data_IF_801435795586
#
_entry.id   IF_801435795586
#
_cell.length_a   1.000
_cell.length_b   1.000
_cell.length_c   1.000
_cell.angle_alpha   90.00
_cell.angle_beta   90.00
_cell.angle_gamma   90.00
#
_symmetry.space_group_name_H-M   'P 1'
#
loop_
_entity.id
_entity.type
_entity.pdbx_description
1 polymer ?
#
# COMPACT_ATOMS: atom_id res chain seq x y z
N UNK A 1 15.51 -14.11 -23.80
CA UNK A 1 14.37 -14.35 -23.43
C UNK A 1 13.81 -15.68 -22.69
N UNK A 2 13.39 -15.72 -21.58
CA UNK A 2 13.26 -17.07 -20.19
C UNK A 2 11.40 -16.69 -20.44
N UNK A 3 11.02 -18.09 -19.75
CA UNK A 3 9.73 -18.13 -18.51
C UNK A 3 10.17 -18.03 -17.55
N UNK A 4 9.00 -16.86 -16.57
CA UNK A 4 9.01 -16.67 -15.51
C UNK A 4 7.91 -16.32 -14.67
N UNK A 5 7.54 -17.20 -14.18
CA UNK A 5 6.62 -17.45 -12.94
C UNK A 5 6.68 -15.83 -12.04
N UNK A 6 5.68 -15.37 -11.91
CA UNK A 6 4.82 -14.54 -10.59
C UNK A 6 3.73 -14.93 -9.94
N UNK A 7 4.01 -14.62 -8.76
CA UNK A 7 2.88 -15.29 -7.94
C UNK A 7 2.06 -13.46 -7.41
N UNK A 8 1.16 -13.45 -7.56
CA UNK A 8 0.17 -12.84 -7.16
C UNK A 8 0.02 -11.24 -8.29
N UNK A 9 -1.14 -11.06 -8.35
CA UNK A 9 -1.61 -10.24 -9.54
C UNK A 9 -2.25 -9.12 -8.95
N UNK A 10 -1.31 -8.18 -7.90
CA UNK A 10 -1.35 -7.34 -7.68
C UNK A 10 -0.45 -6.03 -8.40
N UNK A 11 -0.42 -4.79 -7.49
CA UNK A 11 0.22 -3.63 -8.05
C UNK A 11 1.52 -3.99 -8.82
N UNK A 12 2.36 -4.59 -7.68
CA UNK A 12 4.20 -5.25 -7.95
C UNK A 12 3.92 -6.12 -9.03
N UNK A 13 3.43 -6.88 -8.81
CA UNK A 13 3.53 -8.07 -9.99
C UNK A 13 3.27 -8.14 -11.13
N UNK A 14 1.89 -7.16 -11.62
CA UNK A 14 1.59 -6.70 -12.82
C UNK A 14 2.67 -5.63 -13.47
N UNK A 15 3.19 -4.70 -12.80
CA UNK A 15 4.12 -3.67 -13.28
C UNK A 15 5.41 -5.17 -13.51
N UNK A 16 5.96 -5.83 -12.63
CA UNK A 16 6.96 -6.48 -12.79
C UNK A 16 6.19 -7.39 -14.36
N UNK A 17 5.45 -8.13 -14.76
CA UNK A 17 4.73 -8.49 -16.00
C UNK A 17 5.01 -8.01 -16.99
N UNK A 18 4.39 -6.66 -16.54
CA UNK A 18 4.47 -5.76 -17.66
C UNK A 18 6.06 -5.57 -18.02
N UNK A 19 6.61 -4.72 -17.40
CA UNK A 19 7.87 -5.05 -17.69
C UNK A 19 9.03 -5.91 -18.48
N UNK A 20 8.72 -6.98 -17.99
CA UNK A 20 9.38 -8.18 -18.19
C UNK A 20 8.58 -8.75 -20.20
N UNK A 21 7.64 -8.88 -20.26
CA UNK A 21 7.15 -8.75 -21.32
C UNK A 21 7.34 -8.40 -22.38
N UNK A 22 7.43 -6.37 -21.98
CA UNK A 22 8.26 -5.32 -22.41
C UNK A 22 9.57 -5.98 -23.39
N UNK A 23 10.28 -6.48 -22.89
CA UNK A 23 11.40 -7.04 -22.80
C UNK A 23 11.58 -8.71 -23.93
N UNK A 24 10.47 -9.48 -23.81
CA UNK A 24 10.25 -10.60 -24.93
C UNK A 24 10.21 -11.42 -23.82
N UNK A 25 10.34 -11.87 -22.62
CA UNK A 25 10.10 -13.06 -21.65
C UNK A 25 8.69 -13.53 -21.74
N UNK A 26 8.74 -14.69 -21.70
CA UNK A 26 7.60 -15.10 -21.62
C UNK A 26 6.50 -15.29 -19.92
N UNK A 27 5.95 -14.67 -19.50
CA UNK A 27 5.44 -14.70 -18.26
C UNK A 27 4.26 -15.02 -18.00
N UNK A 28 4.17 -15.95 -16.86
CA UNK A 28 3.13 -16.31 -16.31
C UNK A 28 2.60 -16.13 -15.05
N UNK A 29 1.60 -15.19 -14.49
CA UNK A 29 1.17 -14.72 -13.40
C UNK A 29 -0.02 -15.49 -12.96
N UNK A 30 0.63 -16.43 -11.31
CA UNK A 30 0.08 -16.81 -10.51
C UNK A 30 -1.44 -16.07 -9.79
N UNK A 31 -2.92 -16.06 -10.02
CA UNK A 31 -3.05 -15.21 -8.96
C UNK A 31 -4.28 -16.06 -8.05
N UNK A 32 -4.38 -15.88 -6.92
CA UNK A 32 -5.18 -17.05 -6.05
C UNK A 32 -6.83 -16.94 -6.10
N UNK A 33 -7.28 -15.46 -6.43
CA UNK A 33 -7.87 -14.91 -6.65
C UNK A 33 -8.89 -15.49 -7.78
N UNK A 34 -10.38 -15.84 -8.23
CA UNK A 34 -10.91 -15.73 -8.94
C UNK A 34 -10.90 -14.49 -10.44
N UNK A 35 -10.72 -13.21 -10.16
CA UNK A 35 -10.52 -12.23 -10.87
C UNK A 35 -9.65 -11.23 -10.10
N UNK A 36 -9.06 -10.40 -11.01
CA UNK A 36 -8.36 -9.15 -10.70
C UNK A 36 -8.86 -8.35 -9.89
N UNK A 37 -7.87 -7.80 -8.98
CA UNK A 37 -8.00 -7.01 -7.88
C UNK A 37 -8.39 -7.29 -6.38
N UNK A 38 -7.99 -8.27 -6.38
CA UNK A 38 -7.72 -8.70 -4.74
C UNK A 38 -9.41 -9.19 -4.13
N UNK A 39 -8.82 -9.63 -2.86
CA UNK A 39 -10.19 -10.28 -2.04
C UNK A 39 -11.87 -9.16 -2.16
N UNK A 40 -12.77 -9.75 -2.99
CA UNK A 40 -14.27 -9.50 -3.51
C UNK A 40 -14.84 -8.31 -1.63
N UNK A 41 -14.25 -9.25 -1.26
CA UNK A 41 -14.89 -8.55 0.10
C UNK A 41 -14.96 -7.11 1.09
N UNK A 42 -13.26 -6.81 0.48
CA UNK A 42 -12.72 -5.68 0.69
C UNK A 42 -12.66 -4.62 -0.20
N UNK A 43 -12.77 -5.08 -1.27
CA UNK A 43 -13.05 -4.30 -2.87
C UNK A 43 -14.27 -4.08 -3.20
N UNK A 44 -14.43 -2.99 -4.07
CA UNK A 44 -13.37 -1.54 -4.17
C UNK A 44 -13.37 -0.85 -3.06
N UNK A 45 -12.10 -0.47 -2.98
CA UNK A 45 -12.13 0.87 -2.02
C UNK A 45 -10.85 2.09 -2.33
N UNK A 46 -11.05 2.76 -2.40
CA UNK A 46 -10.81 3.91 -2.94
C UNK A 46 -8.99 3.84 -1.61
N UNK A 47 -7.79 4.53 -2.56
CA UNK A 47 -6.59 4.28 -1.86
C UNK A 47 -5.56 5.56 -2.12
N UNK A 48 -5.89 6.51 -1.33
CA UNK A 48 -4.65 7.67 -1.02
C UNK A 48 -3.14 7.55 -1.34
N UNK A 49 -2.58 8.28 -1.96
CA UNK A 49 -1.21 7.89 -2.15
C UNK A 49 -0.42 9.34 -2.62
N UNK A 50 0.71 9.97 -1.99
CA UNK A 50 1.47 10.80 -3.32
C UNK A 50 2.42 10.34 -4.01
N UNK A 51 1.48 10.50 -5.26
CA UNK A 51 2.18 10.42 -6.27
C UNK A 51 3.01 11.13 -7.12
N UNK A 52 3.95 11.24 -8.19
CA UNK A 52 4.79 11.46 -9.29
C UNK A 52 3.87 10.87 -10.63
N UNK A 53 2.79 10.93 -11.26
CA UNK A 53 2.55 10.51 -11.80
C UNK A 53 3.64 10.25 -13.28
N UNK A 54 4.21 11.24 -13.63
CA UNK A 54 5.01 11.62 -14.85
C UNK A 54 6.07 10.50 -14.51
N UNK A 55 6.42 10.85 -13.29
CA UNK A 55 7.78 9.95 -12.61
C UNK A 55 8.09 8.89 -12.95
N UNK A 56 6.52 7.94 -12.53
CA UNK A 56 5.89 6.45 -12.11
C UNK A 56 6.46 6.03 -13.89
N UNK A 57 4.92 7.20 -14.64
CA UNK A 57 5.26 6.58 -16.10
C UNK A 57 6.75 6.71 -16.87
N UNK A 58 7.82 7.66 -16.50
CA UNK A 58 9.06 6.95 -17.16
C UNK A 58 9.91 5.99 -16.40
N UNK A 59 9.36 5.86 -14.92
CA UNK A 59 10.11 4.82 -14.27
C UNK A 59 9.72 3.43 -14.79
N UNK A 60 8.16 3.01 -14.81
CA UNK A 60 7.48 2.15 -14.80
C UNK A 60 7.20 1.58 -16.31
N UNK A 61 7.15 2.58 -17.48
CA UNK A 61 7.07 2.48 -18.79
C UNK A 61 5.54 2.30 -18.82
N UNK A 62 4.67 2.35 -17.22
CA UNK A 62 3.32 2.29 -17.27
C UNK A 62 2.36 3.75 -17.33
N UNK A 63 1.65 4.06 -17.90
CA UNK A 63 0.73 5.64 -17.22
C UNK A 63 -0.50 4.98 -16.32
N UNK A 64 0.17 5.34 -15.10
CA UNK A 64 -1.59 5.41 -13.96
C UNK A 64 -2.54 6.50 -13.89
N UNK A 65 -2.14 7.16 -14.67
CA UNK A 65 -3.08 8.79 -14.64
C UNK A 65 -4.36 8.20 -14.68
N UNK A 66 -4.40 7.33 -15.89
CA UNK A 66 -6.39 7.43 -16.40
C UNK A 66 -6.94 6.77 -14.94
N UNK A 67 -6.57 6.17 -14.01
CA UNK A 67 -6.51 5.21 -12.84
C UNK A 67 -6.78 6.37 -11.41
N UNK A 68 -6.19 7.84 -11.72
CA UNK A 68 -5.74 8.58 -10.85
C UNK A 68 -6.80 9.93 -10.77
N UNK A 69 -7.06 10.06 -9.16
CA UNK A 69 -8.31 11.25 -9.23
C UNK A 69 -7.40 12.41 -8.30
N UNK A 70 -6.42 13.34 -8.31
CA UNK A 70 -6.61 14.45 -7.07
C UNK A 70 -7.00 14.05 -5.96
N UNK A 71 -7.22 14.25 -4.88
CA UNK A 71 -7.69 14.33 -3.61
C UNK A 71 -8.07 16.15 -3.36
N UNK A 72 -9.69 16.22 -3.25
CA UNK A 72 -10.02 17.28 -3.40
C UNK A 72 -10.55 17.93 -1.95
N UNK A 73 -10.51 16.98 -1.38
CA UNK A 73 -10.48 17.33 0.11
C UNK A 73 -9.36 16.15 1.10
N UNK A 74 -8.86 16.68 1.78
CA UNK A 74 -8.15 16.00 2.76
C UNK A 74 -8.24 16.59 4.16
N UNK A 75 -8.70 15.66 5.31
CA UNK A 75 -8.57 16.35 6.93
C UNK A 75 -7.85 15.16 7.56
N UNK A 76 -7.74 15.82 9.25
CA UNK A 76 -7.52 14.81 9.88
C UNK A 76 -7.93 14.97 11.35
N UNK A 77 -8.62 14.37 11.70
CA UNK A 77 -9.63 13.91 13.08
C UNK A 77 -8.66 13.80 14.18
N UNK A 78 -8.29 14.54 14.85
CA UNK A 78 -7.98 14.06 15.59
C UNK A 78 -7.99 14.63 17.36
N UNK A 79 -8.12 13.52 17.90
CA UNK A 79 -8.90 13.55 19.08
C UNK A 79 -10.09 14.76 19.53
N UNK A 80 -11.06 14.00 18.16
CA UNK A 80 -11.71 15.49 18.51
C UNK A 80 -12.35 16.59 17.61
N UNK A 81 -10.62 16.95 16.87
CA UNK A 81 -10.54 18.30 16.26
C UNK A 81 -10.24 17.93 15.10
N UNK A 82 -10.83 18.79 14.56
CA UNK A 82 -10.90 18.55 12.84
C UNK A 82 -9.46 19.80 12.17
N UNK A 83 -8.57 18.59 11.64
CA UNK A 83 -7.76 19.89 10.66
C UNK A 83 -7.60 19.62 9.44
N UNK A 84 -7.49 20.75 8.70
CA UNK A 84 -7.82 20.42 7.21
C UNK A 84 -6.19 20.47 7.02
N UNK A 85 -5.93 19.79 6.08
CA UNK A 85 -4.69 18.72 5.61
C UNK A 85 -4.18 20.49 4.19
N UNK A 86 -3.09 20.71 4.46
CA UNK A 86 -2.98 21.76 3.15
C UNK A 86 -2.18 21.00 1.89
N UNK A 87 -3.15 20.92 0.94
CA UNK A 87 -3.13 20.82 -0.40
C UNK A 87 -1.52 21.50 -0.79
N UNK A 88 -0.34 21.22 -0.57
CA UNK A 88 0.45 21.96 -0.90
C UNK A 88 0.90 21.51 -2.27
N UNK A 89 1.25 22.02 -3.02
CA UNK A 89 1.99 22.07 -4.92
C UNK A 89 3.37 21.34 -4.81
N UNK A 90 3.86 21.14 -3.73
CA UNK A 90 5.53 20.59 -3.38
C UNK A 90 5.21 18.47 -2.97
N UNK A 91 3.86 18.48 -2.77
CA UNK A 91 3.39 17.05 -2.18
C UNK A 91 1.79 17.15 -3.09
N UNK A 92 1.78 16.73 -4.02
CA UNK A 92 0.21 16.27 -4.89
C UNK A 92 0.02 14.59 -4.11
N UNK A 93 -1.53 14.91 -3.94
CA UNK A 93 -1.62 13.58 -3.19
C UNK A 93 -3.04 12.98 -4.01
N UNK A 94 -2.70 11.98 -4.52
CA UNK A 94 -3.93 10.83 -5.81
C UNK A 94 -4.38 9.84 -4.81
N UNK A 95 -5.92 9.77 -5.24
CA UNK A 95 -6.13 8.65 -5.08
C UNK A 95 -6.76 7.88 -6.26
N UNK A 96 -6.42 6.59 -5.92
CA UNK A 96 -6.73 5.25 -6.82
C UNK A 96 -8.07 4.54 -6.45
N UNK A 97 -8.75 3.94 -7.47
CA UNK A 97 -9.49 2.87 -7.08
C UNK A 97 -9.06 1.38 -6.65
N UNK A 98 -9.01 0.88 -5.88
CA UNK A 98 -8.76 -0.55 -6.29
C UNK A 98 -9.84 -1.26 -6.15
N UNK A 99 -9.87 -2.70 -6.96
CA UNK A 99 -10.06 -3.83 -7.51
C UNK A 99 -10.90 -4.33 -8.84
N UNK A 100 -11.57 -4.85 -9.00
CA UNK A 100 -12.22 -4.93 -10.52
C UNK A 100 -13.18 -4.19 -11.32
N UNK A 101 -13.18 -3.32 -10.84
CA UNK A 101 -14.31 -2.22 -12.06
C UNK A 101 -13.07 -1.49 -13.17
N UNK A 102 -13.69 -1.44 -14.21
CA UNK A 102 -12.99 -0.65 -14.86
C UNK A 102 -12.04 0.61 -14.59
N UNK A 103 -12.55 1.69 -13.58
CA UNK A 103 -12.26 2.51 -13.27
C UNK A 103 -10.97 2.48 -12.19
N UNK A 104 -10.86 0.64 -12.12
CA UNK A 104 -9.50 0.54 -10.64
C UNK A 104 -7.70 0.68 -11.78
N UNK A 105 -7.23 1.20 -11.00
CA UNK A 105 -5.89 0.79 -11.28
C UNK A 105 -5.49 -0.60 -11.43
N UNK A 106 -5.78 -1.43 -10.51
CA UNK A 106 -5.72 -3.01 -10.86
C UNK A 106 -6.00 -3.57 -12.37
N UNK A 107 -7.54 -2.98 -12.57
CA UNK A 107 -8.16 -3.32 -13.55
C UNK A 107 -7.03 -3.15 -15.09
N UNK A 108 -6.66 -1.53 -14.94
CA UNK A 108 -5.66 -0.86 -16.00
C UNK A 108 -4.46 -1.18 -16.11
N UNK A 109 -3.44 -1.82 -14.73
CA UNK A 109 -2.64 -2.21 -15.21
C UNK A 109 -2.94 -4.00 -15.49
N UNK A 110 -3.90 -4.78 -15.31
CA UNK A 110 -4.14 -6.42 -15.54
C UNK A 110 -4.30 -5.90 -17.17
N UNK A 111 -4.98 -4.94 -17.78
CA UNK A 111 -5.48 -4.79 -19.24
C UNK A 111 -4.09 -4.90 -19.80
N UNK A 112 -3.07 -3.63 -19.71
CA UNK A 112 -1.77 -3.46 -19.90
C UNK A 112 -0.86 -4.33 -20.27
N UNK A 113 -0.95 -5.64 -18.66
CA UNK A 113 -0.70 -6.88 -18.89
C UNK A 113 -0.49 -7.66 -20.01
N UNK A 114 -2.18 -8.13 -20.01
CA UNK A 114 -2.58 -8.88 -20.74
C UNK A 114 -2.33 -8.71 -22.55
N UNK A 115 -2.99 -6.98 -22.85
CA UNK A 115 -2.47 -6.54 -24.27
C UNK A 115 -0.63 -6.96 -24.57
N UNK A 116 0.25 -7.42 -23.64
CA UNK A 116 1.54 -7.22 -23.83
C UNK A 116 1.62 -8.95 -23.73
N UNK A 117 0.51 -9.71 -23.69
CA UNK A 117 0.85 -11.50 -23.53
C UNK A 117 1.37 -12.19 -22.65
N UNK A 118 0.93 -11.25 -21.75
CA UNK A 118 0.88 -11.68 -19.90
C UNK A 118 0.21 -13.08 -19.92
N UNK A 119 0.49 -14.04 -19.73
CA UNK A 119 -0.27 -15.32 -19.28
C UNK A 119 -1.15 -14.97 -17.59
N UNK A 120 -2.24 -14.37 -17.21
CA UNK A 120 -2.58 -14.82 -15.89
C UNK A 120 -3.55 -15.86 -15.40
N UNK A 121 -3.13 -17.05 -14.44
CA UNK A 121 -3.77 -17.92 -14.08
C UNK A 121 -4.55 -17.46 -12.94
N UNK A 122 -5.79 -17.50 -12.95
CA UNK A 122 -6.66 -17.38 -11.96
C UNK A 122 -7.13 -18.56 -11.39
N UNK A 123 -7.47 -18.28 -9.58
CA UNK A 123 -7.41 -19.74 -8.87
C UNK A 123 -6.92 -20.67 -8.72
N UNK A 124 -5.51 -20.06 -8.92
CA UNK A 124 -4.49 -20.69 -8.80
C UNK A 124 -3.25 -20.00 -7.39
N UNK A 125 -3.80 -20.37 -6.10
CA UNK A 125 -3.18 -20.19 -4.88
C UNK A 125 -1.54 -20.67 -4.49
N UNK A 126 -0.86 -20.17 -3.98
CA UNK A 126 0.60 -20.42 -3.42
C UNK A 126 0.11 -20.02 -2.09
N UNK A 127 0.43 -20.72 -1.18
CA UNK A 127 0.07 -20.61 0.01
C UNK A 127 1.08 -20.97 1.06
N UNK A 128 0.92 -22.61 1.19
CA UNK A 128 2.13 -23.20 1.80
C UNK A 128 3.55 -23.22 1.50
N UNK A 129 4.45 -23.23 2.66
CA UNK A 129 5.66 -24.02 2.32
C UNK A 129 6.36 -24.80 1.20
N UNK A 130 5.58 -25.77 1.30
CA UNK A 130 5.41 -26.29 0.04
C UNK A 130 5.44 -26.05 -1.54
N UNK A 131 3.90 -25.24 -1.92
CA UNK A 131 4.39 -24.85 -2.48
C UNK A 131 4.92 -23.74 -3.23
N UNK A 132 5.82 -22.82 -2.34
CA UNK A 132 6.85 -21.67 -2.72
C UNK A 132 8.07 -23.03 -2.68
N UNK A 133 8.26 -23.76 -2.33
CA UNK A 133 9.20 -24.53 -2.40
C UNK A 133 9.36 -25.41 -4.20
N UNK A 134 8.36 -25.69 -4.70
CA UNK A 134 8.25 -25.78 -5.91
C UNK A 134 8.29 -24.96 -7.06
N UNK A 135 8.21 -23.83 -6.59
CA UNK A 135 8.31 -22.68 -7.21
C UNK A 135 9.50 -22.35 -8.29
N UNK A 136 9.92 -22.01 -9.61
CA UNK A 136 11.19 -22.45 -10.05
C UNK A 136 12.12 -21.28 -9.13
N UNK A 137 13.60 -21.22 -9.31
CA UNK A 137 14.22 -20.37 -8.94
C UNK A 137 13.65 -19.36 -9.73
N UNK A 138 14.22 -18.23 -9.05
CA UNK A 138 14.06 -16.66 -9.53
C UNK A 138 12.33 -16.17 -10.12
N UNK A 139 11.18 -17.15 -9.77
CA UNK A 139 10.16 -16.66 -8.97
C UNK A 139 10.23 -15.37 -8.30
N UNK A 140 9.32 -14.06 -8.81
CA UNK A 140 9.18 -13.17 -8.14
C UNK A 140 7.34 -13.75 -7.41
N UNK A 141 8.23 -13.51 -6.22
CA UNK A 141 6.72 -13.39 -4.71
C UNK A 141 6.06 -11.97 -4.99
N UNK A 142 5.42 -11.22 -5.11
CA UNK A 142 4.25 -10.33 -4.89
C UNK A 142 2.91 -10.23 -4.42
N UNK A 143 2.54 -11.06 -3.37
CA UNK A 143 1.87 -11.64 -2.57
C UNK A 143 1.59 -10.76 -1.57
N UNK A 144 2.07 -9.13 -1.68
CA UNK A 144 1.18 -7.93 -0.36
C UNK A 144 1.92 -8.41 0.95
N UNK A 145 0.33 -8.26 1.34
CA UNK A 145 0.19 -8.13 3.13
C UNK A 145 -0.55 -9.50 3.45
N UNK A 146 -0.02 -10.77 2.64
CA UNK A 146 -1.01 -12.02 3.01
C UNK A 146 -0.01 -12.66 4.10
N UNK A 147 -0.50 -12.59 5.22
CA UNK A 147 0.02 -13.33 6.43
C UNK A 147 0.57 -14.61 6.02
N UNK A 148 -0.22 -15.61 5.00
CA UNK A 148 0.14 -17.29 5.07
C UNK A 148 2.02 -17.43 3.80
N UNK A 149 1.78 -15.93 3.35
CA UNK A 149 3.21 -16.04 2.55
C UNK A 149 4.51 -15.76 3.41
N UNK A 150 4.19 -14.73 4.52
CA UNK A 150 5.04 -14.04 5.68
C UNK A 150 5.72 -15.76 6.01
N UNK A 151 4.44 -16.50 6.73
CA UNK A 151 4.62 -17.84 7.24
C UNK A 151 5.53 -18.77 6.87
N UNK A 152 4.55 -18.83 5.41
CA UNK A 152 5.31 -19.94 4.37
C UNK A 152 6.70 -19.39 3.96
N UNK A 153 7.54 -18.73 3.81
CA UNK A 153 8.49 -18.05 3.77
C UNK A 153 9.41 -17.92 5.06
N UNK A 154 8.80 -18.03 6.22
CA UNK A 154 9.72 -17.67 7.98
C UNK A 154 10.22 -16.29 7.40
N UNK A 155 9.38 -14.95 6.90
CA UNK A 155 9.67 -13.86 6.70
C UNK A 155 8.72 -13.00 7.79
N UNK A 156 10.01 -12.57 9.31
CA UNK A 156 9.35 -11.69 10.17
C UNK A 156 8.16 -10.85 10.14
N UNK A 157 7.29 -10.52 10.86
CA UNK A 157 6.06 -9.57 10.36
C UNK A 157 5.49 -9.69 11.81
N UNK A 158 4.75 -8.39 11.68
CA UNK A 158 3.66 -7.46 12.61
C UNK A 158 2.44 -8.60 12.70
N UNK A 159 1.51 -8.66 13.00
CA UNK A 159 -0.02 -9.19 12.95
C UNK A 159 -0.81 -7.94 12.82
N UNK A 160 -1.67 -7.92 11.72
CA UNK A 160 -2.08 -6.48 11.19
C UNK A 160 -3.76 -7.06 11.18
N UNK A 161 -4.44 -5.99 11.98
CA UNK A 161 -5.72 -5.83 12.65
C UNK A 161 -6.62 -4.98 11.98
N UNK A 162 -7.31 -5.52 11.40
CA UNK A 162 -8.62 -4.17 10.59
C UNK A 162 -10.02 -4.29 10.97
N UNK A 163 -10.78 -3.58 11.17
CA UNK A 163 -12.19 -2.90 11.45
C UNK A 163 -13.08 -2.36 10.31
N UNK A 164 -13.05 -2.82 8.91
CA UNK A 164 -13.68 -2.35 7.60
C UNK A 164 -15.05 -2.22 7.35
N UNK A 165 -15.41 -1.12 6.69
CA UNK A 165 -17.18 -1.11 5.89
C UNK A 165 -16.80 -0.73 4.37
N UNK A 166 -17.50 -0.95 3.28
CA UNK A 166 -17.77 -0.18 2.53
C UNK A 166 -19.02 0.00 2.05
N UNK A 167 -19.16 1.22 1.13
CA UNK A 167 -20.35 1.65 0.54
C UNK A 167 -20.47 2.43 -0.29
N UNK A 168 -21.69 3.02 -0.63
CA UNK A 168 -22.11 3.71 -1.98
C UNK A 168 -22.04 5.33 -1.06
N UNK A 169 -21.82 6.14 -2.40
CA UNK A 169 -21.97 7.54 -1.76
C UNK A 169 -22.66 8.39 -3.40
N UNK A 170 -23.37 9.37 -3.20
CA UNK A 170 -24.26 9.42 -4.37
C UNK A 170 -23.54 11.11 -5.39
N UNK A 171 -22.30 11.19 -4.82
CA UNK A 171 -21.28 12.03 -5.09
C UNK A 171 -20.01 11.19 -5.78
N UNK A 172 -19.03 11.79 -6.97
CA UNK A 172 -17.93 11.71 -7.34
C UNK A 172 -16.57 12.29 -6.57
N UNK A 173 -17.39 13.09 -5.52
CA UNK A 173 -16.14 13.92 -5.23
C UNK A 173 -15.00 12.95 -4.60
N UNK A 174 -13.47 13.44 -4.49
CA UNK A 174 -12.59 12.62 -4.00
C UNK A 174 -11.84 12.72 -2.59
N UNK A 175 -12.46 12.31 -1.46
CA UNK A 175 -12.29 12.80 0.04
C UNK A 175 -10.98 11.95 0.66
N UNK A 176 -10.64 12.19 1.80
CA UNK A 176 -9.86 11.64 2.97
C UNK A 176 -10.28 12.34 4.11
N UNK A 177 -10.45 11.52 5.14
CA UNK A 177 -10.50 11.61 6.55
C UNK A 177 -9.33 10.84 6.81
N UNK A 178 -8.58 11.39 7.60
CA UNK A 178 -7.46 9.96 8.93
C UNK A 178 -7.98 10.22 10.30
N UNK A 179 -8.67 8.97 11.10
CA UNK A 179 -8.48 9.73 12.15
C UNK A 179 -7.63 9.10 13.44
N UNK A 180 -7.10 9.60 14.32
CA UNK A 180 -5.76 9.54 14.97
C UNK A 180 -6.91 9.87 16.41
N UNK A 181 -7.01 8.51 17.77
CA UNK A 181 -7.64 8.74 19.00
C UNK A 181 -6.99 7.75 19.77
N UNK A 182 -7.37 7.37 20.92
CA UNK A 182 -7.36 6.09 21.82
C UNK A 182 -7.85 5.30 21.54
N UNK A 183 -8.72 4.75 20.41
CA UNK A 183 -8.88 3.60 19.47
C UNK A 183 -7.79 2.37 18.98
N UNK A 184 -6.73 2.95 19.01
CA UNK A 184 -5.80 2.78 17.84
C UNK A 184 -4.06 3.18 18.20
N UNK A 185 -3.88 2.44 18.27
CA UNK A 185 -1.84 2.99 18.00
C UNK A 185 -2.01 3.76 16.58
N UNK A 186 -2.08 3.27 15.58
CA UNK A 186 -2.10 3.61 14.31
C UNK A 186 -3.56 4.66 13.80
N UNK A 187 -4.04 4.17 12.94
CA UNK A 187 -5.40 5.34 12.98
C UNK A 187 -6.35 4.41 11.83
N UNK A 188 -7.39 5.78 12.04
CA UNK A 188 -8.47 5.33 11.14
C UNK A 188 -8.45 6.03 9.85
N UNK A 189 -9.38 5.02 8.65
CA UNK A 189 -8.90 5.83 7.53
C UNK A 189 -10.98 5.67 6.54
N UNK A 190 -10.75 6.67 6.09
CA UNK A 190 -12.18 7.33 5.28
C UNK A 190 -12.10 8.25 4.13
N UNK A 191 -12.94 7.27 3.24
CA UNK A 191 -12.44 7.61 1.73
C UNK A 191 -13.42 7.90 0.96
N UNK A 192 -13.89 8.78 0.16
CA UNK A 192 -14.33 8.21 -1.33
C UNK A 192 -13.97 8.66 -2.69
N UNK A 193 -14.46 7.87 -3.89
CA UNK A 193 -13.94 8.28 -5.09
C UNK A 193 -14.92 7.22 -5.77
N UNK A 194 -15.44 7.77 -7.03
CA UNK A 194 -16.14 7.09 -7.85
C UNK A 194 -17.73 6.64 -7.71
N UNK A 195 -18.03 7.22 -6.41
CA UNK A 195 -19.18 7.02 -6.08
C UNK A 195 -19.23 5.74 -4.83
N UNK A 196 -17.61 5.51 -4.68
CA UNK A 196 -17.57 4.54 -3.32
C UNK A 196 -16.99 5.22 -2.24
N UNK A 197 -17.78 4.72 -1.29
CA UNK A 197 -16.82 5.14 0.28
C UNK A 197 -16.34 3.98 0.64
N UNK A 198 -15.08 4.16 1.51
CA UNK A 198 -14.58 3.35 2.50
C UNK A 198 -14.26 3.80 3.69
N UNK A 199 -14.12 2.75 4.67
CA UNK A 199 -13.35 3.39 6.04
C UNK A 199 -12.81 1.54 6.69
N UNK A 200 -11.97 2.34 7.30
CA UNK A 200 -11.40 1.25 8.02
C UNK A 200 -10.27 1.83 9.31
N UNK A 201 -10.45 0.59 10.37
CA UNK A 201 -9.76 1.25 11.46
C UNK A 201 -8.84 -0.08 11.44
N UNK A 202 -7.16 0.32 11.84
CA UNK A 202 -6.39 -1.23 11.77
C UNK A 202 -5.05 -0.29 12.90
N UNK A 203 -4.83 -1.72 12.88
CA UNK A 203 -3.57 -1.74 14.27
C UNK A 203 -3.15 -2.93 14.06
N UNK A 204 -1.70 -2.44 14.41
CA UNK A 204 -0.64 -3.69 14.20
C UNK A 204 -0.25 -4.42 15.94
N UNK A 205 0.30 -5.38 15.64
CA UNK A 205 0.36 -6.51 17.40
C UNK A 205 -0.49 -6.80 17.48
N UNK A 206 -2.08 -6.02 17.88
CA UNK A 206 -2.34 -6.77 18.93
C UNK A 206 -3.65 -6.30 18.45
N UNK A 207 -4.68 -7.31 18.79
CA UNK A 207 -6.42 -6.96 18.30
C UNK A 207 -7.09 -5.19 18.45
N UNK A 208 -7.63 -4.80 17.60
CA UNK A 208 -8.45 -3.51 18.04
C UNK A 208 -9.65 -4.56 19.08
N UNK A 209 -9.95 -3.33 19.85
CA UNK A 209 -10.74 -3.62 20.89
C UNK A 209 -12.43 -3.42 20.65
N UNK A 210 -13.39 -4.04 21.10
CA UNK A 210 -14.46 -3.91 20.41
C UNK A 210 -15.02 -2.27 21.19
N UNK A 211 -14.62 -1.74 21.79
CA UNK A 211 -15.17 0.13 22.43
C UNK A 211 -14.01 0.77 21.42
N UNK A 212 -13.33 0.40 21.12
CA UNK A 212 -11.75 1.07 20.12
C UNK A 212 -12.90 1.12 18.19
N UNK A 213 -13.76 -0.32 18.28
CA UNK A 213 -14.81 -0.48 16.92
C UNK A 213 -15.55 0.23 16.95
N UNK A 214 -16.12 0.31 17.81
CA UNK A 214 -17.81 1.17 18.13
C UNK A 214 -17.48 2.68 18.07
N UNK A 215 -16.54 3.53 18.79
CA UNK A 215 -15.93 4.57 18.81
C UNK A 215 -15.63 5.18 17.87
N UNK A 216 -14.83 4.50 17.05
CA UNK A 216 -14.19 4.66 15.56
C UNK A 216 -15.64 4.79 14.60
N UNK A 217 -16.35 3.70 14.87
CA UNK A 217 -18.16 3.84 13.81
C UNK A 217 -18.54 4.93 13.64
N UNK A 218 -19.37 5.15 15.57
CA UNK A 218 -19.63 6.89 15.40
C UNK A 218 -18.97 7.71 15.04
N UNK A 219 -17.57 8.12 15.04
CA UNK A 219 -16.76 9.02 15.13
C UNK A 219 -17.25 8.55 13.35
N UNK A 220 -17.07 8.09 12.42
CA UNK A 220 -17.01 7.95 10.61
C UNK A 220 -18.69 8.64 10.73
N UNK A 221 -19.53 7.97 11.22
CA UNK A 221 -20.73 8.48 11.51
C UNK A 221 -21.17 9.78 11.21
N UNK A 222 -20.94 10.19 12.12
CA UNK A 222 -21.13 11.22 12.85
C UNK A 222 -20.29 12.87 11.99
N UNK A 223 -18.83 12.66 11.86
CA UNK A 223 -17.81 13.22 11.08
C UNK A 223 -18.01 13.54 9.41
N UNK A 224 -18.44 12.18 8.72
CA UNK A 224 -18.50 12.09 7.06
C UNK A 224 -19.75 12.08 6.68
N UNK A 225 -21.04 12.16 7.75
CA UNK A 225 -22.49 11.50 7.64
C UNK A 225 -22.66 9.99 6.73
N UNK A 226 -21.89 9.20 7.15
CA UNK A 226 -21.52 7.81 6.54
C UNK A 226 -21.70 6.90 7.60
N UNK A 227 -23.03 5.95 6.78
CA UNK A 227 -23.58 5.14 7.48
C UNK A 227 -23.39 3.70 7.19
N UNK A 228 -22.50 2.94 7.70
CA UNK A 228 -22.37 1.96 7.43
C UNK A 228 -22.92 0.19 7.84
N UNK A 229 -23.52 -0.37 7.12
CA UNK A 229 -24.28 -1.35 8.07
C UNK A 229 -23.15 -2.56 7.95
N UNK A 230 -22.30 -2.92 7.24
CA UNK A 230 -21.45 -4.18 6.52
C UNK A 230 -20.10 -3.86 7.60
N UNK A 231 -20.02 -3.69 8.51
CA UNK A 231 -18.58 -3.36 8.99
C UNK A 231 -18.11 -5.20 9.51
N UNK A 232 -16.71 -5.27 9.50
CA UNK A 232 -16.30 -6.83 9.30
C UNK A 232 -15.02 -6.21 10.10
N UNK A 233 -14.52 -7.53 10.44
CA UNK A 233 -13.21 -7.56 10.75
C UNK A 233 -11.99 -8.03 9.65
N UNK A 234 -10.82 -6.93 9.30
CA UNK A 234 -10.15 -7.96 8.57
C UNK A 234 -9.27 -9.05 9.46
N UNK A 235 -9.40 -10.18 8.75
CA UNK A 235 -8.15 -11.53 9.13
C UNK A 235 -6.86 -11.37 7.96
N UNK A 236 -5.98 -12.26 8.79
CA UNK A 236 -4.86 -12.61 8.04
C UNK A 236 -3.88 -11.87 7.52
N UNK A 237 -3.98 -10.45 8.07
CA UNK A 237 -2.84 -9.49 7.25
C UNK A 237 -1.40 -9.83 8.20
N UNK A 238 -0.57 -8.96 7.93
CA UNK A 238 0.74 -8.87 8.51
C UNK A 238 1.38 -7.71 7.72
N UNK A 239 1.65 -7.30 8.23
CA UNK A 239 3.49 -5.87 7.97
C UNK A 239 4.60 -6.19 8.39
N UNK A 240 5.13 -5.59 7.15
CA UNK A 240 6.59 -6.09 7.55
C UNK A 240 7.34 -5.59 9.06
N UNK A 241 8.24 -6.12 9.95
CA UNK A 241 8.57 -5.84 10.49
C UNK A 241 9.88 -5.03 10.65
N UNK A 242 10.67 -3.40 11.20
CA UNK A 242 11.78 -3.40 10.94
C UNK A 242 12.71 -3.81 11.06
N UNK A 243 13.38 -4.51 10.63
CA UNK A 243 15.03 -5.63 10.77
C UNK A 243 16.21 -5.12 9.89
N UNK A 244 16.93 -5.54 9.90
CA UNK A 244 18.18 -4.99 9.41
C UNK A 244 18.35 -5.86 7.74
N UNK A 245 17.40 -6.57 7.54
CA UNK A 245 16.43 -7.79 5.97
C UNK A 245 15.76 -7.07 6.02
N UNK A 246 14.91 -5.97 6.30
CA UNK A 246 14.22 -4.96 5.51
C UNK A 246 14.66 -3.64 5.41
N UNK A 247 14.21 -2.98 3.85
CA UNK A 247 13.58 -3.88 3.23
C UNK A 247 14.56 -4.92 2.24
N UNK A 248 14.05 -6.01 1.49
CA UNK A 248 14.65 -6.96 1.16
C UNK A 248 14.40 -7.44 -0.81
N UNK A 249 15.15 -7.48 -1.70
CA UNK A 249 14.83 -7.75 -2.87
C UNK A 249 14.94 -9.35 -2.97
N UNK A 250 15.49 -9.57 -2.19
CA UNK A 250 15.71 -11.33 -2.50
C UNK A 250 15.78 -12.32 -0.85
N UNK A 251 15.00 -13.53 -1.29
CA UNK A 251 14.93 -14.25 -0.27
C UNK A 251 14.93 -15.74 -0.55
N UNK A 252 16.13 -16.52 -0.24
CA UNK A 252 16.40 -17.83 -0.92
C UNK A 252 16.90 -17.79 -2.06
N UNK A 253 16.49 -18.56 -2.86
CA UNK A 253 16.60 -18.37 -4.45
C UNK A 253 14.75 -17.84 -4.89
N UNK A 254 14.71 -16.74 -4.24
CA UNK A 254 13.34 -16.07 -4.93
C UNK A 254 13.32 -14.33 -4.78
N UNK A 255 12.56 -13.53 -5.73
CA UNK A 255 12.50 -12.47 -5.81
C UNK A 255 11.20 -11.70 -5.56
N UNK A 256 11.50 -11.06 -4.04
CA UNK A 256 10.60 -10.25 -3.25
C UNK A 256 10.42 -9.19 -4.03
N UNK A 257 8.95 -8.84 -4.41
CA UNK A 257 8.66 -7.37 -4.13
C UNK A 257 7.02 -6.80 -3.56
N UNK A 258 6.90 -5.58 -3.82
CA UNK A 258 5.82 -4.91 -3.38
C UNK A 258 5.89 -5.25 -1.89
N UNK A 259 4.65 -4.83 -0.86
CA UNK A 259 4.61 -4.77 0.91
C UNK A 259 5.08 -5.92 1.13
N UNK A 260 5.47 -7.41 0.40
CA UNK A 260 6.01 -8.02 1.07
C UNK A 260 7.56 -7.82 1.22
N UNK A 261 8.17 -6.82 0.82
CA UNK A 261 9.87 -6.77 0.15
C UNK A 261 9.63 -5.61 1.86
N UNK A 262 9.07 -5.17 2.04
CA UNK A 262 8.81 -4.37 3.32
C UNK A 262 8.72 -2.89 2.39
N UNK A 263 8.55 -2.10 1.40
CA UNK A 263 8.43 -1.48 0.75
C UNK A 263 7.35 -0.80 1.20
N UNK A 264 6.70 -0.30 2.61
CA UNK A 264 5.72 0.49 2.83
C UNK A 264 6.04 1.38 4.03
N UNK A 265 5.43 2.62 3.77
CA UNK A 265 6.30 3.71 5.24
C UNK A 265 5.60 2.91 6.20
N UNK A 266 5.91 2.99 7.39
CA UNK A 266 5.31 2.34 8.60
C UNK A 266 4.96 3.49 9.70
N UNK A 267 4.71 4.63 9.22
CA UNK A 267 3.96 5.37 9.94
C UNK A 267 2.37 5.50 9.43
N UNK A 268 2.09 5.68 8.12
CA UNK A 268 1.15 5.85 7.43
C UNK A 268 0.86 5.07 6.60
N UNK A 269 1.35 3.65 6.26
CA UNK A 269 1.15 2.44 5.23
C UNK A 269 0.89 2.83 3.98
N UNK A 270 1.47 3.73 3.27
CA UNK A 270 1.61 4.17 1.85
C UNK A 270 2.74 3.25 1.44
N UNK A 271 2.19 1.97 0.44
CA UNK A 271 2.62 1.24 -0.21
C UNK A 271 2.32 1.29 -1.30
N UNK A 272 1.28 1.99 -2.49
CA UNK A 272 1.58 1.61 -3.72
C UNK A 272 2.17 2.40 -4.35
N UNK A 273 2.95 3.37 -4.33
CA UNK A 273 4.26 4.15 -4.60
C UNK A 273 5.79 2.87 -4.81
N UNK A 274 5.63 2.60 -3.38
CA UNK A 274 7.02 1.09 -3.51
C UNK A 274 6.67 0.07 -3.65
N UNK A 275 5.45 -0.30 -4.14
CA UNK A 275 4.77 -1.50 -5.00
C UNK A 275 5.17 -1.37 -6.52
N UNK A 276 4.77 -0.34 -7.12
CA UNK A 276 4.86 -0.38 -8.32
C UNK A 276 6.95 -0.24 -8.90
N UNK A 277 7.28 0.89 -8.09
CA UNK A 277 8.46 0.85 -8.37
C UNK A 277 9.57 -0.87 -7.96
N UNK A 278 9.19 -0.99 -6.63
CA UNK A 278 10.00 -2.25 -6.82
C UNK A 278 9.38 -4.28 -7.58
N UNK A 279 7.78 -3.40 -8.03
CA UNK A 279 7.77 -4.62 -9.18
C UNK A 279 8.73 -4.62 -10.39
N UNK A 280 8.86 -3.26 -10.93
CA UNK A 280 10.13 -2.75 -12.13
C UNK A 280 11.11 -3.28 -11.55
N UNK A 281 11.47 -3.33 -10.70
CA UNK A 281 12.94 -3.60 -9.97
C UNK A 281 13.33 -5.52 -9.94
N UNK A 282 12.07 -5.65 -9.33
CA UNK A 282 11.73 -7.16 -9.38
C UNK A 282 11.99 -7.87 -10.84
N UNK A 283 11.39 -7.17 -11.79
CA UNK A 283 11.86 -7.46 -13.03
C UNK A 283 13.26 -7.29 -13.82
N UNK A 284 13.87 -6.44 -13.14
CA UNK A 284 15.31 -5.93 -13.34
C UNK A 284 16.01 -7.11 -13.05
N UNK A 285 15.64 -7.89 -12.47
CA UNK A 285 16.32 -8.92 -11.16
C UNK A 285 16.14 -10.13 -12.43
N UNK A 286 15.33 -10.09 -13.05
CA UNK A 286 15.63 -11.74 -13.68
C UNK A 286 16.90 -11.30 -15.03
N UNK A 287 17.02 -10.53 -15.72
CA UNK A 287 18.10 -10.13 -15.85
C UNK A 287 19.58 -9.60 -15.72
N UNK A 288 19.42 -9.02 -14.41
CA UNK A 288 20.62 -8.54 -14.39
C UNK A 288 20.22 -8.39 -12.23
N UNK A 289 20.90 -9.49 -11.65
CA UNK A 289 20.55 -9.27 -10.21
C UNK A 289 21.26 -7.99 -9.41
N UNK A 290 22.60 -8.14 -10.26
CA UNK A 290 23.03 -6.68 -9.07
C UNK A 290 22.74 -5.19 -9.60
N UNK A 291 22.55 -5.27 -10.59
CA UNK A 291 21.99 -3.59 -11.25
C UNK A 291 20.89 -3.94 -10.42
N UNK A 292 19.93 -4.96 -10.44
CA UNK A 292 18.34 -4.44 -9.58
C UNK A 292 19.11 -3.96 -8.10
N UNK A 293 20.02 -4.62 -8.03
CA UNK A 293 19.96 -5.30 -5.95
C UNK A 293 20.24 -3.27 -5.61
N UNK A 294 20.94 -2.91 -6.59
CA UNK A 294 21.86 -1.28 -6.46
C UNK A 294 21.07 -0.20 -6.65
N UNK A 295 19.78 -0.46 -7.87
CA UNK A 295 18.43 0.25 -8.17
C UNK A 295 17.49 -0.02 -6.49
N UNK A 296 17.75 -1.25 -6.33
CA UNK A 296 16.69 -1.51 -4.90
C UNK A 296 17.14 -0.86 -3.76
N UNK A 297 18.39 -0.50 -3.67
CA UNK A 297 19.20 -0.08 -2.62
C UNK A 297 19.01 1.49 -2.35
N UNK A 298 19.06 2.26 -3.59
CA UNK A 298 18.91 3.67 -4.22
C UNK A 298 16.81 3.74 -3.63
N UNK A 299 15.83 3.43 -4.12
CA UNK A 299 14.84 2.86 -4.09
C UNK A 299 14.63 2.75 -2.89
N UNK A 300 14.92 2.17 -1.77
CA UNK A 300 14.67 2.11 -0.48
C UNK A 300 15.73 2.50 0.75
N UNK A 301 16.36 3.21 0.48
CA UNK A 301 17.58 3.59 1.50
C UNK A 301 16.96 4.61 2.48
N UNK A 302 15.64 5.41 2.38
CA UNK A 302 14.68 6.19 3.35
C UNK A 302 13.91 5.03 4.30
N UNK A 303 13.68 3.87 4.16
CA UNK A 303 12.56 2.50 4.68
C UNK A 303 13.74 1.93 5.95
N UNK A 304 14.21 2.07 6.08
CA UNK A 304 15.29 1.30 7.55
C UNK A 304 15.25 2.38 7.94
N UNK A 305 15.71 3.50 8.30
CA UNK A 305 15.90 4.47 9.15
C UNK A 305 14.15 4.94 9.36
N UNK A 306 13.23 4.77 8.69
CA UNK A 306 12.12 5.12 8.81
C UNK A 306 11.48 3.90 9.80
N UNK A 307 11.51 2.61 9.37
CA UNK A 307 11.36 1.75 10.72
C UNK A 307 11.80 1.96 11.81
N UNK A 308 13.64 2.37 12.13
CA UNK A 308 13.99 2.62 13.31
C UNK A 308 13.51 3.53 13.85
N UNK A 309 12.88 4.63 13.33
CA UNK A 309 12.45 6.06 13.96
C UNK A 309 10.75 5.63 14.74
N UNK A 310 10.05 4.70 13.39
CA UNK A 310 8.68 4.11 14.07
C UNK A 310 8.95 3.36 15.59
N UNK A 311 9.99 2.43 15.19
CA UNK A 311 10.43 1.48 16.44
C UNK A 311 10.36 2.34 17.76
N UNK A 312 10.97 3.52 17.64
CA UNK A 312 11.50 3.91 18.51
C UNK A 312 10.48 5.12 18.97
N UNK A 313 9.50 5.12 18.26
CA UNK A 313 8.49 6.38 18.31
C UNK A 313 7.09 5.40 19.46
N UNK A 314 7.26 4.22 18.56
CA UNK A 314 6.40 3.13 19.71
C UNK A 314 7.03 2.82 20.97
N UNK A 315 8.45 3.04 21.37
CA UNK A 315 8.99 2.59 22.79
C UNK A 315 8.94 3.53 23.52
N UNK A 316 9.56 4.89 23.09
CA UNK A 316 9.93 5.89 23.67
C UNK A 316 8.52 6.98 23.51
N UNK A 317 7.61 6.79 23.07
CA UNK A 317 6.84 8.35 23.16
C UNK A 317 5.56 7.38 24.06
N UNK A 318 5.60 7.75 25.31
CA UNK A 318 3.88 6.94 26.13
C UNK A 318 2.76 7.83 25.51
N UNK A 319 2.13 7.28 25.64
CA UNK A 319 0.16 7.76 24.83
C UNK A 319 -0.26 8.44 25.21
N UNK A 320 -0.09 9.22 26.65
CA UNK A 320 -0.29 10.16 26.87
C UNK A 320 0.46 11.60 26.27
N UNK A 321 1.63 11.37 25.68
CA UNK A 321 2.39 12.81 25.19
C UNK A 321 2.06 12.19 22.68
N UNK A 322 1.68 11.29 23.30
CA UNK A 322 1.25 11.29 21.34
C UNK A 322 0.38 12.39 21.41
N UNK A 323 -0.91 12.69 21.75
CA UNK A 323 -1.80 13.37 21.54
C UNK A 323 -1.57 14.95 21.32
N UNK A 324 -0.51 15.67 22.52
CA UNK A 324 -0.14 16.56 22.11
C UNK A 324 0.76 17.05 21.49
N UNK A 325 2.07 16.22 20.92
CA UNK A 325 2.82 15.94 20.34
C UNK A 325 2.18 16.11 18.55
N UNK A 326 0.86 15.08 18.63
CA UNK A 326 0.39 15.35 17.11
C UNK A 326 -0.52 16.58 17.04
N UNK A 327 -0.83 16.83 17.94
CA UNK A 327 -2.07 18.20 17.62
C UNK A 327 -0.75 19.08 17.75
N UNK A 328 0.17 18.98 18.20
CA UNK A 328 1.33 20.75 17.71
C UNK A 328 2.10 20.70 16.06
N UNK A 329 1.74 19.35 15.91
CA UNK A 329 2.42 18.88 14.78
C UNK A 329 1.28 19.03 14.13
N UNK A 330 0.33 19.23 13.41
CA UNK A 330 -1.00 19.11 12.46
C UNK A 330 -1.49 20.89 12.66
N UNK A 331 -1.25 21.72 13.91
CA UNK A 331 -1.00 22.96 13.81
C UNK A 331 -0.12 23.79 13.41
N UNK A 332 1.32 22.78 12.89
CA UNK A 332 1.92 23.61 12.48
C UNK A 332 2.15 23.29 10.81
N UNK A 333 1.95 22.41 10.57
CA UNK A 333 1.45 22.08 9.34
C UNK A 333 1.17 23.19 8.29
N UNK A 334 -0.20 23.92 8.38
CA UNK A 334 -0.48 24.86 7.31
C UNK A 334 0.49 25.71 7.15
N UNK A 335 1.68 26.24 8.38
CA UNK A 335 2.51 26.96 8.38
C UNK A 335 3.78 26.74 7.61
N UNK A 336 3.93 25.46 7.46
CA UNK A 336 5.27 24.93 6.80
C UNK A 336 5.34 25.52 5.35
N UNK A 337 6.35 26.12 4.68
CA UNK A 337 6.79 26.68 3.82
C UNK A 337 6.69 25.08 2.52
N UNK A 338 6.29 25.91 1.37
CA UNK A 338 6.45 24.52 0.56
C UNK A 338 7.61 23.24 -0.15
N UNK A 339 8.96 24.12 -0.18
CA UNK A 339 9.60 23.65 -0.17
C UNK A 339 10.49 23.13 0.75
N UNK A 340 10.31 23.30 2.28
CA UNK A 340 10.18 22.43 3.52
C UNK A 340 9.24 21.43 3.24
N UNK A 341 7.89 21.61 2.96
CA UNK A 341 7.61 20.10 2.80
C UNK A 341 7.72 19.69 1.78
N UNK A 342 8.15 19.64 0.55
CA UNK A 342 8.89 19.12 -0.02
C UNK A 342 9.55 18.29 -0.13
N UNK A 343 11.11 19.02 0.68
CA UNK A 343 12.10 18.10 1.50
C UNK A 343 11.25 17.25 2.33
N UNK A 344 10.76 17.51 2.97
CA UNK A 344 10.03 16.73 3.90
C UNK A 344 9.78 15.19 3.56
N UNK A 345 8.62 15.47 2.77
CA UNK A 345 8.03 14.24 1.65
C UNK A 345 9.38 13.50 1.04
N UNK A 346 9.91 13.85 0.29
CA UNK A 346 10.70 13.69 -0.32
C UNK A 346 12.07 12.37 0.45
N UNK A 347 12.01 12.48 1.96
CA UNK A 347 12.74 11.56 2.77
C UNK A 347 11.65 10.59 3.34
N UNK A 348 10.15 10.36 2.90
CA UNK A 348 9.18 9.74 3.46
C UNK A 348 9.44 8.56 2.70
N UNK A 349 9.31 7.60 2.95
CA UNK A 349 9.51 6.09 2.09
C UNK A 349 7.45 6.35 1.84
N UNK A 350 7.34 5.56 0.42
CA UNK A 350 6.60 6.20 -0.40
C UNK A 350 6.01 7.37 -0.53
N UNK A 351 6.21 7.91 -0.07
CA UNK A 351 6.54 9.41 -0.64
C UNK A 351 7.61 10.40 -1.72
N UNK A 352 8.33 9.57 -1.91
CA UNK A 352 9.67 10.28 -2.83
C UNK A 352 9.28 10.53 -3.83
N UNK A 353 9.00 11.27 -4.58
CA UNK A 353 8.60 11.77 -6.21
C UNK A 353 10.26 11.80 -6.54
N UNK A 354 9.75 10.93 -7.45
CA UNK A 354 10.86 10.16 -9.09
C UNK A 354 11.35 11.21 -9.67
#
# INVERSE_FOLDING_TARGET
>A
MSEVTIVGAGLSGLVAAIDLAGKGHHVTVLERESRIGGMSEFRPDPAGSPFDLEGITRYTGVDISPASKVIEDACVWAWGERFVMPMKAAVKLYMVERGSRESALDTLLFNEAVSRGVNVEFGRPVITQGDFAQLPPDTIIATGLLLESYEALSIPYSPLYGFFAKGTVDHDRTMVAMYFDDFTRDYGWYCTMNGVSFSILFQRDRPLSTGGKEKFRRLVARNESAEFSNWKDLLGGACPVGSIRNPRLFHGNKIITGTLSGVIDPFLFFGMLGALLSGRIAAMAIDDKGAAWEEFRKATMTYYPTYVAKKAFDLLVPDIARRPLMRAALKAAPRVEDRVMGRFANNIPGWRLL
#
